data_IF_650989380927
#
_entry.id   IF_650989380927
#
_cell.length_a   1.000
_cell.length_b   1.000
_cell.length_c   1.000
_cell.angle_alpha   90.00
_cell.angle_beta   90.00
_cell.angle_gamma   90.00
#
_symmetry.space_group_name_H-M   'P 1'
#
loop_
_entity.id
_entity.type
_entity.pdbx_description
1 polymer ?
#
# COMPACT_ATOMS: atom_id res chain seq x y z
N UNK A 1 3.63 -2.16 5.03
CA UNK A 1 2.58 -2.96 5.25
C UNK A 1 2.25 -3.04 6.68
N UNK A 2 0.67 -2.84 6.91
CA UNK A 2 0.57 -2.86 8.16
C UNK A 2 -0.56 -3.98 8.46
N UNK A 3 -0.39 -4.75 9.51
CA UNK A 3 -1.11 -5.91 9.69
C UNK A 3 -2.41 -5.84 10.72
N UNK A 4 -2.18 -4.99 11.60
CA UNK A 4 -3.28 -4.35 12.48
C UNK A 4 -3.22 -2.96 12.79
N UNK A 5 -3.67 -2.38 11.97
CA UNK A 5 -4.36 -0.39 11.84
C UNK A 5 -4.40 0.11 13.11
N UNK A 6 -5.09 -0.79 14.12
CA UNK A 6 -5.46 -0.22 15.53
C UNK A 6 -4.45 -0.07 16.54
N UNK A 7 -3.47 -0.77 15.97
CA UNK A 7 -2.01 -0.86 16.94
C UNK A 7 -0.90 0.42 16.23
N UNK A 8 -1.41 0.95 15.11
CA UNK A 8 -0.59 2.01 14.83
C UNK A 8 -1.11 3.41 14.98
N UNK A 9 -0.12 4.03 16.05
CA UNK A 9 -1.19 5.57 16.49
C UNK A 9 -0.82 6.34 15.65
N UNK A 10 -0.53 6.35 14.59
CA UNK A 10 0.00 7.76 13.72
C UNK A 10 -1.68 7.13 12.43
N UNK A 11 -2.07 5.85 12.78
CA UNK A 11 -3.14 6.06 11.35
C UNK A 11 -3.97 6.87 11.31
N UNK A 12 -4.30 7.29 10.05
CA UNK A 12 -5.50 8.08 9.95
C UNK A 12 -6.44 7.19 8.95
N UNK A 13 -7.65 6.64 9.81
CA UNK A 13 -8.39 5.65 8.65
C UNK A 13 -9.29 6.45 7.77
N UNK A 14 -9.59 6.25 6.77
CA UNK A 14 -10.37 6.66 5.63
C UNK A 14 -11.76 5.74 5.97
N UNK A 15 -11.58 4.74 6.77
CA UNK A 15 -12.65 3.86 7.16
C UNK A 15 -12.74 3.26 7.93
N UNK A 16 -13.52 3.35 9.24
CA UNK A 16 -13.56 2.76 10.53
C UNK A 16 -13.23 1.32 10.71
N UNK A 17 -13.94 0.55 9.16
CA UNK A 17 -13.53 -0.91 8.58
C UNK A 17 -12.55 -1.64 8.56
N UNK A 18 -11.44 -0.83 8.17
CA UNK A 18 -10.28 -1.12 8.03
C UNK A 18 -9.70 -1.73 9.30
N UNK A 19 -8.80 -3.08 8.78
CA UNK A 19 -8.34 -3.71 9.48
C UNK A 19 -6.60 -3.85 9.31
N UNK A 20 -6.24 -3.75 8.12
CA UNK A 20 -5.14 -3.85 7.61
C UNK A 20 -5.08 -3.14 6.25
N UNK A 21 -3.47 -2.89 5.99
CA UNK A 21 -3.44 -1.79 4.42
C UNK A 21 -1.55 -2.57 4.20
N UNK A 22 -1.81 -2.17 3.06
CA UNK A 22 -0.67 -2.17 2.62
C UNK A 22 -0.75 -0.93 1.24
N UNK A 23 0.43 -0.08 1.23
CA UNK A 23 0.99 1.03 1.13
C UNK A 23 1.98 0.73 -0.10
N UNK A 24 2.07 0.97 -1.82
CA UNK A 24 3.37 0.65 -2.31
C UNK A 24 3.50 1.80 -3.30
N UNK A 25 4.97 2.70 -2.84
CA UNK A 25 5.51 4.22 -4.06
C UNK A 25 5.27 3.19 -4.78
N UNK A 26 5.05 4.48 -6.10
CA UNK A 26 4.73 4.09 -7.76
C UNK A 26 6.37 4.97 -7.66
N UNK A 27 7.53 5.27 -8.11
CA UNK A 27 8.69 5.82 -7.98
C UNK A 27 9.01 5.99 -9.57
N UNK A 28 9.72 7.22 -10.05
CA UNK A 28 10.06 7.20 -11.02
C UNK A 28 10.97 8.50 -10.88
N UNK A 29 12.44 7.98 -11.24
CA UNK A 29 13.34 9.22 -11.17
C UNK A 29 14.11 9.42 -10.29
N UNK A 30 13.58 8.37 -9.21
CA UNK A 30 14.35 8.70 -7.71
C UNK A 30 12.72 9.44 -6.77
N UNK A 31 12.01 10.35 -7.23
CA UNK A 31 10.84 10.66 -6.96
C UNK A 31 9.23 9.57 -6.76
N UNK A 32 9.19 9.94 -5.49
CA UNK A 32 7.82 9.45 -5.43
C UNK A 32 6.90 10.35 -5.79
N UNK A 33 6.17 9.88 -7.26
CA UNK A 33 5.07 10.53 -8.21
C UNK A 33 3.88 9.60 -7.85
N UNK A 34 3.72 8.92 -6.99
CA UNK A 34 2.06 8.24 -6.49
C UNK A 34 2.30 7.01 -5.80
N UNK A 35 1.23 6.35 -5.52
CA UNK A 35 1.29 5.10 -4.50
C UNK A 35 -0.18 4.64 -5.09
N UNK A 36 -0.05 3.07 -5.10
CA UNK A 36 -1.13 1.91 -4.72
C UNK A 36 -1.24 1.75 -3.08
N UNK A 37 -2.13 2.36 -2.28
CA UNK A 37 -3.19 2.12 -1.66
C UNK A 37 -3.94 1.32 -1.43
N UNK A 38 -4.40 0.12 -0.51
CA UNK A 38 -4.90 -0.95 -0.22
C UNK A 38 -5.37 -1.34 0.83
N UNK A 39 -7.01 -0.76 1.61
CA UNK A 39 -7.62 -1.53 2.72
C UNK A 39 -7.54 -2.67 2.57
N UNK A 40 -8.13 -3.57 3.79
CA UNK A 40 -8.72 -4.64 3.98
C UNK A 40 -9.37 -4.67 4.98
N UNK A 41 -10.71 -5.69 5.40
CA UNK A 41 -11.81 -5.88 6.64
C UNK A 41 -11.10 -6.77 7.70
N UNK A 42 -9.95 -7.63 6.72
CA UNK A 42 -9.74 -8.58 7.48
C UNK A 42 -7.94 -7.94 8.05
N UNK A 43 -7.39 -8.59 9.07
CA UNK A 43 -6.37 -8.55 10.06
C UNK A 43 -5.54 -9.32 9.03
N UNK A 44 -3.99 -8.66 9.10
CA UNK A 44 -2.95 -8.93 8.68
C UNK A 44 -3.49 -9.70 7.18
N UNK A 45 -4.28 -9.35 6.50
CA UNK A 45 -4.61 -9.37 5.19
C UNK A 45 -3.41 -9.68 3.76
N UNK A 46 -2.25 -8.63 3.72
CA UNK A 46 -1.25 -8.79 2.70
C UNK A 46 -0.35 -9.35 3.74
N UNK A 47 0.55 -10.49 2.37
CA UNK A 47 1.88 -11.14 2.54
C UNK A 47 3.25 -10.65 1.76
N UNK A 48 4.04 -11.12 1.52
CA UNK A 48 5.41 -10.72 1.19
C UNK A 48 4.86 -10.86 -0.19
N UNK A 49 4.33 -11.63 -0.67
CA UNK A 49 4.18 -12.41 -2.33
C UNK A 49 3.22 -11.26 -2.82
N UNK A 50 2.25 -10.84 -2.39
CA UNK A 50 1.36 -9.33 -2.77
C UNK A 50 1.99 -8.25 -2.59
N UNK A 51 3.01 -8.02 -1.51
CA UNK A 51 4.45 -6.13 -1.95
C UNK A 51 4.98 -6.30 -3.02
N UNK A 52 5.71 -7.99 -3.36
CA UNK A 52 6.55 -8.25 -4.72
C UNK A 52 5.73 -8.15 -5.75
N UNK A 53 4.43 -8.70 -5.64
CA UNK A 53 3.12 -8.18 -6.86
C UNK A 53 3.32 -6.65 -7.04
N UNK A 54 2.68 -5.99 -5.91
CA UNK A 54 1.99 -4.81 -6.25
C UNK A 54 3.38 -3.82 -6.51
N UNK A 55 4.89 -4.34 -5.92
CA UNK A 55 5.98 -3.51 -6.46
C UNK A 55 6.32 -3.45 -8.13
N UNK A 56 5.86 -4.71 -8.22
CA UNK A 56 6.47 -4.94 -9.79
C UNK A 56 4.91 -4.51 -10.69
N UNK A 57 3.63 -4.01 -10.28
CA UNK A 57 2.48 -3.26 -10.75
C UNK A 57 3.03 -1.85 -10.46
N UNK A 58 3.40 -0.96 -9.34
CA UNK A 58 4.07 0.22 -9.30
C UNK A 58 5.89 0.74 -10.53
N UNK A 59 6.56 -0.58 -10.73
CA UNK A 59 7.44 -0.41 -11.79
C UNK A 59 6.65 -0.38 -12.93
N UNK A 60 6.13 -1.54 -13.01
CA UNK A 60 4.77 -1.48 -14.68
C UNK A 60 4.38 0.03 -14.42
N UNK A 61 3.48 0.56 -14.03
CA UNK A 61 2.53 1.94 -14.06
C UNK A 61 3.46 3.19 -14.24
N UNK A 62 4.70 2.95 -13.27
CA UNK A 62 5.65 4.30 -13.40
C UNK A 62 6.18 5.07 -14.95
N UNK A 63 6.46 4.18 -16.02
CA UNK A 63 5.91 4.78 -17.14
C UNK A 63 5.01 5.51 -17.50
N UNK A 64 3.48 5.49 -17.01
CA UNK A 64 2.34 5.93 -17.89
C UNK A 64 2.44 7.17 -16.92
N UNK A 65 2.94 7.32 -15.60
CA UNK A 65 3.05 8.70 -15.02
C UNK A 65 4.14 9.50 -15.25
N UNK A 66 3.48 10.47 -15.69
CA UNK A 66 4.18 11.90 -16.16
C UNK A 66 5.17 12.53 -15.17
#
# INVERSE_FOLDING_TARGET
MIDDVAEEKNYIACSIYVKSEIVVPIIKNQIVVGQIDIDSHTPAAFKQDDQQLLEKICRELAIYIE
#
